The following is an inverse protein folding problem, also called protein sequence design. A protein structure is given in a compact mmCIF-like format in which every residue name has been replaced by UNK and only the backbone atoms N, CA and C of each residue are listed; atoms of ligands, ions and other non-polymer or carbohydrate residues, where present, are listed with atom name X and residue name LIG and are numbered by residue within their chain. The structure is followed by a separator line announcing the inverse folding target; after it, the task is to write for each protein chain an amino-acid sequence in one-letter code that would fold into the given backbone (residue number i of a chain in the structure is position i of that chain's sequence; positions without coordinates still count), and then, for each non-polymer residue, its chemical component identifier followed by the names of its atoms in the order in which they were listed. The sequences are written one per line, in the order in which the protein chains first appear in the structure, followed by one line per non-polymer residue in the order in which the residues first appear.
data_IF_707025768825
#
_entry.id   IF_707025768825
#
_cell.length_a   1.000
_cell.length_b   1.000
_cell.length_c   1.000
_cell.angle_alpha   90.00
_cell.angle_beta   90.00
_cell.angle_gamma   90.00
#
_symmetry.space_group_name_H-M   'P 1'
#
loop_
_entity.id
_entity.type
_entity.pdbx_description
1 polymer ?
#
# COMPACT_ATOMS: atom_id res chain seq x y z
N UNK A 1 4.10 31.58 42.63
CA UNK A 1 2.70 32.14 41.64
C UNK A 1 2.44 31.67 41.00
N UNK A 2 1.57 31.28 41.05
CA UNK A 2 0.59 30.89 39.99
C UNK A 2 0.35 31.27 38.49
N UNK A 3 1.16 30.33 37.39
CA UNK A 3 0.99 30.58 36.14
C UNK A 3 -0.30 29.96 35.67
N UNK A 4 -1.09 29.98 34.60
CA UNK A 4 -1.69 29.89 34.08
C UNK A 4 -1.98 30.02 32.22
N UNK A 5 -2.39 28.99 31.85
CA UNK A 5 -2.63 29.06 30.40
C UNK A 5 -4.24 29.61 30.12
N UNK A 6 -4.46 30.28 29.40
CA UNK A 6 -5.62 30.48 28.80
C UNK A 6 -6.40 30.23 27.45
N UNK A 7 -6.81 29.99 27.24
CA UNK A 7 -7.44 30.00 25.49
C UNK A 7 -8.53 31.14 25.51
N UNK A 8 -8.42 31.15 23.85
CA UNK A 8 -10.11 31.35 23.88
C UNK A 8 -10.51 30.98 22.13
N UNK A 9 -11.64 29.95 21.98
CA UNK A 9 -11.88 29.45 21.04
C UNK A 9 -13.25 30.40 20.01
N UNK A 10 -13.22 30.25 18.80
CA UNK A 10 -14.27 30.25 18.39
C UNK A 10 -14.61 29.33 16.89
N UNK A 11 -16.06 28.66 17.03
CA UNK A 11 -16.32 28.05 15.74
C UNK A 11 -16.24 28.41 14.28
N UNK A 12 -17.02 30.27 14.09
CA UNK A 12 -16.99 30.51 13.10
C UNK A 12 -16.08 31.99 13.68
N UNK A 13 -15.65 32.88 12.25
CA UNK A 13 -14.76 33.82 12.84
C UNK A 13 -15.64 34.98 11.70
N UNK A 14 -15.61 36.13 12.61
CA UNK A 14 -17.25 36.69 12.03
C UNK A 14 -16.31 38.50 12.27
N UNK A 15 -17.35 39.57 12.08
CA UNK A 15 -16.93 41.11 12.27
C UNK A 15 -16.83 41.24 13.27
N UNK A 16 -17.33 40.73 14.45
CA UNK A 16 -17.29 41.15 15.89
C UNK A 16 -16.19 40.05 16.95
N UNK A 17 -15.90 38.89 15.95
CA UNK A 17 -14.76 37.63 16.59
C UNK A 17 -13.28 39.16 17.30
N UNK A 18 -12.94 39.48 16.59
CA UNK A 18 -11.63 40.87 16.92
C UNK A 18 -12.43 41.68 18.12
N UNK A 19 -13.59 42.05 18.78
CA UNK A 19 -13.65 42.55 19.38
C UNK A 19 -13.98 41.79 20.90
N UNK A 20 -14.68 40.51 20.68
CA UNK A 20 -14.32 39.74 21.60
C UNK A 20 -12.94 39.19 21.87
N UNK A 21 -12.16 39.32 21.08
CA UNK A 21 -11.00 38.90 21.36
C UNK A 21 -10.27 39.79 22.72
N UNK A 22 -10.31 40.77 22.27
CA UNK A 22 -9.83 42.24 23.30
C UNK A 22 -10.76 41.85 24.55
N UNK A 23 -12.09 41.80 24.67
CA UNK A 23 -12.69 41.81 25.68
C UNK A 23 -12.47 40.41 26.78
N UNK A 24 -11.78 39.32 25.88
CA UNK A 24 -11.44 38.37 26.63
C UNK A 24 -10.14 38.74 27.35
N UNK A 25 -9.49 38.95 26.47
CA UNK A 25 -8.12 39.20 26.73
C UNK A 25 -8.25 40.24 28.20
N UNK A 26 -8.72 41.20 28.04
CA UNK A 26 -8.84 42.50 28.67
C UNK A 26 -9.46 42.27 30.63
N UNK A 27 -10.42 40.93 30.20
CA UNK A 27 -11.01 40.38 31.55
C UNK A 27 -9.58 39.27 32.40
N UNK A 28 -8.94 38.46 31.40
CA UNK A 28 -8.21 37.62 31.90
C UNK A 28 -7.22 38.71 32.82
N UNK A 29 -6.91 39.44 31.79
CA UNK A 29 -5.58 40.79 32.72
C UNK A 29 -6.07 41.26 33.76
N UNK A 30 -7.69 41.78 33.98
CA UNK A 30 -8.18 42.28 35.05
C UNK A 30 -8.24 41.36 35.90
N UNK A 31 -8.44 40.04 36.16
CA UNK A 31 -8.50 39.10 37.08
C UNK A 31 -7.49 38.36 37.29
N UNK A 32 -6.11 38.54 36.48
CA UNK A 32 -4.85 38.70 36.79
C UNK A 32 -4.32 39.40 37.93
N UNK A 33 -4.90 40.64 37.58
CA UNK A 33 -4.25 41.88 38.79
C UNK A 33 -5.30 41.58 39.91
N UNK A 34 -6.42 41.43 40.25
CA UNK A 34 -7.34 40.70 41.01
C UNK A 34 -6.61 39.77 42.14
N UNK A 35 -6.77 38.99 41.42
CA UNK A 35 -6.52 37.09 42.25
C UNK A 35 -5.16 37.00 42.36
N UNK A 36 -4.23 38.31 41.81
CA UNK A 36 -2.80 37.64 42.01
C UNK A 36 -1.78 36.35 41.06
N UNK A 37 -2.48 36.18 40.30
CA UNK A 37 -1.69 35.28 38.68
C UNK A 37 -1.22 35.91 38.09
N UNK A 38 -0.06 35.12 37.34
CA UNK A 38 0.08 35.62 35.97
C UNK A 38 -0.38 34.65 34.71
N UNK A 39 -0.77 35.29 33.34
CA UNK A 39 -0.59 34.76 32.41
C UNK A 39 0.40 34.29 31.80
N UNK A 40 1.05 33.43 31.49
CA UNK A 40 1.86 33.22 30.81
C UNK A 40 1.71 32.48 29.63
N UNK A 41 0.85 32.29 28.93
CA UNK A 41 -0.01 32.02 27.53
C UNK A 41 -1.61 32.40 27.14
N UNK A 42 -1.27 32.98 26.58
CA UNK A 42 -2.98 33.57 25.60
C UNK A 42 -2.88 32.73 24.12
N UNK A 43 -3.60 31.51 24.10
CA UNK A 43 -3.68 31.28 22.38
C UNK A 43 -5.23 31.27 22.21
N UNK A 44 -5.61 31.82 20.93
CA UNK A 44 -6.70 32.08 20.26
C UNK A 44 -6.82 30.98 19.37
N UNK A 45 -7.83 30.12 19.73
CA UNK A 45 -8.12 28.79 18.61
C UNK A 45 -9.39 29.07 17.92
N UNK A 46 -9.27 28.40 16.64
CA UNK A 46 -10.11 28.54 15.32
C UNK A 46 -9.79 27.88 14.11
N UNK A 47 -10.63 27.16 14.00
CA UNK A 47 -10.72 25.51 13.46
C UNK A 47 -11.22 26.02 11.83
N UNK A 48 -10.96 27.34 11.37
CA UNK A 48 -11.03 28.12 10.26
C UNK A 48 -9.48 28.74 9.68
N UNK A 49 -8.85 28.79 8.93
CA UNK A 49 -8.18 29.79 8.29
C UNK A 49 -8.11 31.16 8.14
N UNK A 50 -7.66 31.81 8.62
CA UNK A 50 -8.20 33.17 8.49
C UNK A 50 -7.84 33.97 7.26
N UNK A 51 -8.44 34.79 6.74
CA UNK A 51 -7.71 35.64 5.39
C UNK A 51 -6.97 36.39 6.08
N UNK A 52 -5.91 36.81 5.78
CA UNK A 52 -4.76 37.15 5.42
C UNK A 52 -4.61 39.11 6.09
N UNK A 53 -5.62 39.70 5.69
CA UNK A 53 -5.86 40.72 6.43
C UNK A 53 -6.27 40.55 7.99
N UNK A 54 -7.31 39.76 8.05
CA UNK A 54 -7.86 39.18 9.83
C UNK A 54 -6.51 38.23 10.41
N UNK A 55 -5.90 38.15 10.00
CA UNK A 55 -4.71 36.76 10.15
C UNK A 55 -3.60 38.56 10.95
N UNK A 56 -3.61 39.73 9.78
CA UNK A 56 -2.35 40.28 10.13
C UNK A 56 -3.48 41.47 11.47
N UNK A 57 -4.81 41.53 11.31
CA UNK A 57 -5.19 42.49 12.35
C UNK A 57 -5.08 42.20 13.93
N UNK A 58 -4.71 40.60 13.77
CA UNK A 58 -4.86 39.76 15.00
C UNK A 58 -3.09 39.91 15.25
N UNK A 59 -2.42 39.95 14.33
CA UNK A 59 -0.91 39.61 14.99
C UNK A 59 -0.49 40.80 15.15
N UNK A 60 -0.56 42.12 14.64
CA UNK A 60 -0.93 43.86 14.93
C UNK A 60 -1.10 43.63 16.33
N UNK A 61 -2.52 43.33 16.91
CA UNK A 61 -2.75 43.10 18.09
C UNK A 61 -1.81 42.53 19.11
N UNK A 62 -2.08 41.22 18.72
CA UNK A 62 -1.24 40.78 19.49
C UNK A 62 0.37 41.20 20.35
N UNK A 63 0.93 41.50 18.95
CA UNK A 63 2.58 41.87 18.89
C UNK A 63 2.14 43.44 20.14
N UNK A 64 1.40 44.08 20.03
CA UNK A 64 1.48 44.91 20.90
C UNK A 64 1.10 44.73 22.54
N UNK A 65 0.17 43.74 22.69
CA UNK A 65 -0.37 43.04 24.18
C UNK A 65 0.72 42.58 24.84
N UNK A 66 1.56 41.78 24.08
CA UNK A 66 2.93 41.10 24.67
C UNK A 66 4.21 42.16 25.14
N UNK A 67 3.87 42.99 24.00
CA UNK A 67 4.99 44.33 24.48
C UNK A 67 4.70 45.11 25.68
N UNK A 68 3.95 45.19 26.38
CA UNK A 68 2.32 45.52 27.39
C UNK A 68 2.78 44.33 28.67
N UNK A 69 2.05 43.20 28.61
CA UNK A 69 1.46 42.33 29.38
C UNK A 69 2.94 41.22 29.54
N UNK A 70 3.58 40.90 29.17
CA UNK A 70 4.59 39.85 29.29
C UNK A 70 3.91 38.71 29.01
N UNK A 71 3.12 38.23 28.13
CA UNK A 71 2.25 37.21 28.03
C UNK A 71 2.91 36.52 26.50
N UNK A 72 3.00 35.40 26.24
CA UNK A 72 2.87 34.86 25.12
C UNK A 72 1.21 34.84 24.46
N UNK A 73 1.31 35.41 23.46
CA UNK A 73 0.18 35.41 22.44
C UNK A 73 0.24 34.75 21.26
N UNK A 74 -0.17 33.41 21.56
CA UNK A 74 -0.34 32.43 20.22
C UNK A 74 -1.80 31.94 19.41
N UNK A 75 -1.57 31.63 18.40
CA UNK A 75 -3.18 31.44 17.69
C UNK A 75 -2.24 29.88 17.12
N UNK A 76 -3.68 29.40 17.18
CA UNK A 76 -4.44 28.00 16.33
C UNK A 76 -5.27 28.13 15.27
N UNK A 77 -4.85 28.22 13.93
CA UNK A 77 -5.48 28.38 12.74
C UNK A 77 -6.16 26.91 12.56
N UNK A 78 -6.82 26.58 11.83
CA UNK A 78 -7.31 24.93 11.48
C UNK A 78 -6.19 23.88 10.82
N UNK A 79 -4.73 24.79 10.22
CA UNK A 79 -3.66 23.90 10.14
C UNK A 79 -2.82 23.75 11.50
N UNK A 80 -2.75 24.44 12.21
CA UNK A 80 -2.16 24.49 13.60
C UNK A 80 -2.71 23.66 14.30
N UNK A 81 -3.47 23.79 14.79
CA UNK A 81 -5.04 23.17 15.17
C UNK A 81 -5.26 21.37 15.29
N UNK A 82 -5.21 21.12 13.55
CA UNK A 82 -5.11 19.54 13.57
C UNK A 82 -3.60 19.75 13.27
N UNK A 83 -2.49 19.59 13.34
CA UNK A 83 -1.28 19.32 13.67
C UNK A 83 -0.78 19.16 15.27
N UNK A 84 -2.02 20.20 16.26
CA UNK A 84 -1.67 19.60 17.49
C UNK A 84 -2.67 18.46 17.80
N UNK A 85 -3.52 18.48 17.27
CA UNK A 85 -4.79 17.57 16.92
C UNK A 85 -4.19 16.12 16.81
N UNK A 86 -3.49 15.92 15.96
CA UNK A 86 -2.72 14.71 15.85
C UNK A 86 -1.30 14.31 16.76
N UNK A 87 -0.83 15.06 17.77
CA UNK A 87 0.16 14.96 18.06
C UNK A 87 -0.06 13.73 19.21
N UNK A 88 1.07 13.07 19.71
CA UNK A 88 0.85 12.17 20.20
C UNK A 88 0.20 12.31 21.57
N UNK A 89 0.52 13.49 21.97
CA UNK A 89 -0.02 14.12 23.70
C UNK A 89 -1.21 14.18 23.40
N UNK A 90 -2.04 14.33 22.45
CA UNK A 90 -3.63 14.53 21.98
C UNK A 90 -4.34 13.30 21.73
N UNK A 91 -3.69 12.47 21.45
CA UNK A 91 -4.33 11.34 21.27
C UNK A 91 -5.48 10.76 22.28
N UNK A 92 -5.31 11.26 23.52
CA UNK A 92 -6.56 11.14 24.59
C UNK A 92 -8.07 11.77 24.35
N UNK A 93 -7.31 13.61 23.93
CA UNK A 93 -8.73 14.06 22.79
C UNK A 93 -9.04 13.11 22.07
N UNK A 94 -8.19 13.23 20.69
CA UNK A 94 -8.82 12.50 19.45
C UNK A 94 -9.59 11.12 19.99
N UNK A 95 -9.29 10.52 20.85
CA UNK A 95 -10.26 9.28 21.37
C UNK A 95 -11.43 9.29 22.03
N UNK A 96 -11.43 10.47 22.73
CA UNK A 96 -13.01 11.34 23.22
C UNK A 96 -13.54 11.70 22.36
N UNK A 97 -12.58 12.50 21.60
CA UNK A 97 -13.60 13.45 20.90
C UNK A 97 -13.71 12.87 19.32
N UNK A 98 -13.10 12.51 18.95
CA UNK A 98 -12.87 12.75 17.79
C UNK A 98 -13.12 10.55 17.08
N UNK A 99 -13.58 9.80 18.07
CA UNK A 99 -13.39 8.60 17.65
C UNK A 99 -13.29 7.98 16.54
N UNK A 100 -13.91 7.81 15.64
CA UNK A 100 -13.38 7.82 14.26
C UNK A 100 -12.61 7.98 13.68
N UNK A 101 -11.56 9.11 13.99
CA UNK A 101 -10.55 9.21 13.75
C UNK A 101 -9.42 8.55 14.26
N UNK A 102 -9.34 7.72 15.52
CA UNK A 102 -8.80 6.92 16.32
C UNK A 102 -9.24 5.68 15.87
N UNK A 103 -10.71 5.41 15.21
CA UNK A 103 -11.15 3.91 14.88
C UNK A 103 -11.83 4.26 13.80
N UNK A 104 -10.56 4.29 12.69
CA UNK A 104 -10.61 3.37 11.93
C UNK A 104 -10.38 2.32 12.82
N UNK A 105 -10.93 1.38 13.01
CA UNK A 105 -9.98 -0.15 13.18
C UNK A 105 -8.59 -0.20 13.06
N UNK A 106 -7.80 -0.43 14.30
CA UNK A 106 -6.94 -0.19 13.26
C UNK A 106 -6.42 -0.94 12.28
N UNK A 107 -6.00 -0.37 10.90
CA UNK A 107 -5.87 -0.98 10.26
C UNK A 107 -5.36 -2.88 10.34
N UNK A 108 -6.11 -3.67 9.84
CA UNK A 108 -5.43 -4.86 10.65
C UNK A 108 -4.72 -5.45 8.90
N UNK A 109 -3.69 -5.60 9.67
CA UNK A 109 -2.71 -5.88 8.57
C UNK A 109 -3.83 -7.15 7.83
N UNK A 110 -3.45 -6.35 6.16
CA UNK A 110 -3.93 -7.91 5.54
C UNK A 110 -3.16 -9.04 5.44
N UNK A 111 -4.32 -10.56 5.43
CA UNK A 111 -4.29 -11.57 5.86
C UNK A 111 -3.24 -11.86 5.06
N UNK A 112 -2.27 -12.63 5.03
CA UNK A 112 -1.43 -13.67 4.17
C UNK A 112 -1.92 -14.74 3.93
N UNK A 113 -1.87 -15.03 2.66
CA UNK A 113 -2.37 -16.17 2.30
C UNK A 113 -1.30 -17.27 2.20
N UNK A 114 -1.64 -18.52 2.13
CA UNK A 114 -0.64 -19.22 2.75
C UNK A 114 -0.50 -20.13 1.23
N UNK A 115 0.51 -20.33 0.81
CA UNK A 115 1.15 -21.29 -0.53
C UNK A 115 1.08 -22.48 0.48
N UNK A 116 0.57 -23.34 -0.72
CA UNK A 116 0.98 -25.09 -0.22
C UNK A 116 1.76 -25.54 -0.98
N UNK A 117 1.63 -25.53 -1.93
CA UNK A 117 2.43 -26.07 -3.32
C UNK A 117 3.62 -25.01 -4.06
N UNK A 118 4.90 -24.66 -4.27
CA UNK A 118 5.27 -23.61 -4.95
C UNK A 118 5.38 -24.29 -6.63
N UNK A 119 5.79 -25.38 -6.98
CA UNK A 119 5.94 -25.83 -8.20
C UNK A 119 5.03 -25.13 -8.85
N UNK A 120 4.14 -24.69 -9.02
CA UNK A 120 2.92 -23.89 -9.59
C UNK A 120 3.60 -22.75 -10.47
N UNK A 121 4.61 -21.96 -9.41
CA UNK A 121 5.36 -21.32 -10.20
C UNK A 121 6.98 -21.61 -10.43
N UNK A 122 7.06 -22.88 -11.35
CA UNK A 122 8.46 -23.15 -11.16
C UNK A 122 8.73 -22.45 -13.00
N UNK A 123 7.69 -22.29 -14.20
CA UNK A 123 7.27 -21.98 -14.59
C UNK A 123 7.45 -20.05 -14.72
N UNK A 124 7.74 -19.53 -13.62
CA UNK A 124 6.84 -17.91 -13.67
C UNK A 124 8.33 -17.29 -14.21
N UNK A 125 7.93 -16.08 -14.49
CA UNK A 125 9.47 -14.84 -14.92
C UNK A 125 9.86 -14.74 -13.63
N UNK A 126 9.48 -14.31 -12.80
CA UNK A 126 10.25 -13.72 -11.25
C UNK A 126 10.60 -15.18 -10.85
N UNK A 127 10.50 -16.43 -10.90
CA UNK A 127 11.52 -17.52 -10.79
C UNK A 127 12.97 -17.69 -11.33
N UNK A 128 12.36 -17.26 -12.42
CA UNK A 128 13.26 -17.89 -13.97
C UNK A 128 15.11 -16.42 -13.29
N UNK A 129 13.99 -15.45 -13.35
CA UNK A 129 15.12 -14.15 -12.67
C UNK A 129 16.25 -14.53 -11.72
N UNK A 130 15.02 -14.89 -10.68
CA UNK A 130 15.95 -15.16 -9.11
C UNK A 130 16.77 -16.58 -9.58
N UNK A 131 16.49 -17.70 -10.23
CA UNK A 131 17.57 -18.49 -10.45
C UNK A 131 18.80 -18.15 -11.77
N UNK A 132 18.54 -17.22 -12.23
CA UNK A 132 19.42 -16.19 -12.99
C UNK A 132 20.56 -15.42 -12.46
N UNK A 133 19.75 -14.90 -11.61
CA UNK A 133 20.74 -14.17 -10.32
C UNK A 133 21.21 -15.11 -9.10
N UNK A 134 21.29 -16.35 -9.44
CA UNK A 134 21.80 -17.46 -8.72
C UNK A 134 21.47 -17.70 -7.45
N UNK A 135 20.18 -17.61 -7.22
CA UNK A 135 19.22 -18.07 -6.19
C UNK A 135 19.06 -19.53 -6.47
N UNK A 136 19.27 -20.41 -5.41
CA UNK A 136 18.84 -21.69 -5.91
C UNK A 136 17.29 -22.26 -4.52
N UNK A 137 17.62 -21.31 -3.83
CA UNK A 137 15.69 -21.62 -2.88
C UNK A 137 14.98 -20.30 -3.30
N UNK A 138 13.96 -21.01 -3.50
CA UNK A 138 12.79 -19.45 -3.86
C UNK A 138 11.30 -19.97 -3.44
N UNK A 139 11.17 -20.91 -2.71
CA UNK A 139 10.16 -21.17 -2.16
C UNK A 139 9.37 -20.12 -1.30
N UNK A 140 10.13 -19.35 -0.61
CA UNK A 140 9.60 -18.03 -0.26
C UNK A 140 9.36 -17.05 -0.73
N UNK A 141 9.81 -17.05 -2.16
CA UNK A 141 9.88 -15.92 -3.13
C UNK A 141 8.53 -16.09 -3.87
N UNK A 142 7.98 -17.29 -4.18
CA UNK A 142 7.04 -17.76 -4.55
C UNK A 142 5.79 -17.56 -3.54
N UNK A 143 6.14 -17.71 -2.18
CA UNK A 143 5.31 -17.42 -0.93
C UNK A 143 4.84 -15.98 -0.75
N UNK A 144 5.43 -15.27 -1.18
CA UNK A 144 5.42 -13.54 -1.02
C UNK A 144 4.31 -13.14 -2.44
N UNK A 145 4.84 -13.66 -3.45
CA UNK A 145 4.42 -13.43 -4.88
C UNK A 145 2.67 -14.09 -4.63
N UNK A 146 2.38 -15.05 -4.03
CA UNK A 146 1.20 -15.51 -3.83
C UNK A 146 0.24 -14.26 -3.18
N UNK A 147 0.89 -14.81 -1.87
CA UNK A 147 0.35 -13.78 -0.73
C UNK A 147 -0.27 -12.29 -1.31
N UNK A 148 0.68 -11.89 -1.87
CA UNK A 148 0.44 -10.16 -2.83
C UNK A 148 -0.76 -10.53 -4.20
N UNK A 149 -0.55 -11.34 -5.27
CA UNK A 149 -1.41 -11.71 -5.76
C UNK A 149 -3.09 -12.37 -5.36
N UNK A 150 -2.74 -13.11 -4.13
CA UNK A 150 -4.25 -13.24 -3.41
C UNK A 150 -4.74 -12.23 -2.76
N UNK A 151 -4.18 -11.22 -2.04
CA UNK A 151 -4.56 -9.86 -1.73
C UNK A 151 -5.03 -9.09 -2.72
N UNK A 152 -4.36 -8.58 -3.95
CA UNK A 152 -4.94 -8.39 -5.40
C UNK A 152 -6.44 -8.52 -5.79
N UNK A 153 -6.18 -9.97 -5.52
CA UNK A 153 -7.49 -10.45 -6.36
C UNK A 153 -8.66 -10.18 -5.35
N UNK A 154 -8.75 -10.24 -3.96
CA UNK A 154 -9.33 -10.12 -2.90
C UNK A 154 -10.04 -8.63 -3.13
N UNK A 155 -9.14 -7.72 -2.91
CA UNK A 155 -9.37 -6.05 -3.14
C UNK A 155 -10.46 -5.59 -4.35
N UNK A 156 -10.09 -6.69 -5.60
CA UNK A 156 -10.23 -6.51 -6.68
C UNK A 156 -12.17 -6.75 -6.27
N UNK A 157 -12.59 -8.26 -5.78
CA UNK A 157 -13.34 -8.92 -5.01
C UNK A 157 -14.51 -7.98 -4.62
N UNK A 158 -13.46 -7.30 -3.46
CA UNK A 158 -14.63 -6.26 -2.70
C UNK A 158 -14.63 -4.83 -3.29
N UNK A 159 -14.53 -4.59 -4.50
CA UNK A 159 -14.38 -3.29 -5.23
C UNK A 159 -13.85 -2.26 -4.60
N UNK A 160 -12.78 -2.57 -3.70
CA UNK A 160 -12.29 -1.25 -2.98
C UNK A 160 -11.09 -0.77 -3.96
N UNK A 161 -11.34 0.22 -4.55
CA UNK A 161 -10.70 1.20 -5.44
C UNK A 161 -9.81 2.15 -4.53
N UNK A 162 -10.12 2.37 -3.62
CA UNK A 162 -9.34 3.17 -2.91
C UNK A 162 -8.23 2.48 -2.31
N UNK A 163 -8.35 1.05 -2.08
CA UNK A 163 -7.22 0.14 -1.75
C UNK A 163 -6.52 0.07 -2.98
N UNK A 164 -7.10 -0.61 -4.02
CA UNK A 164 -6.10 -0.48 -5.35
C UNK A 164 -5.81 0.65 -5.54
N UNK A 165 -5.73 1.77 -5.37
CA UNK A 165 -5.13 2.71 -5.96
C UNK A 165 -3.97 3.00 -4.50
N UNK A 166 -4.42 2.71 -3.15
CA UNK A 166 -3.07 3.00 -2.15
C UNK A 166 -1.85 1.55 -2.56
N UNK A 167 -2.79 0.56 -2.92
CA UNK A 167 -1.70 -0.42 -3.39
C UNK A 167 -0.61 -0.15 -4.82
N UNK A 168 -1.33 0.25 -5.75
CA UNK A 168 -0.96 1.38 -6.41
C UNK A 168 1.03 2.28 -6.47
N UNK A 169 -0.10 2.69 -5.49
CA UNK A 169 0.66 3.65 -5.12
C UNK A 169 2.71 3.12 -4.52
N UNK A 170 2.28 2.01 -3.80
CA UNK A 170 3.27 1.26 -3.07
C UNK A 170 4.11 0.50 -4.42
N UNK A 171 2.76 0.37 -5.15
CA UNK A 171 4.13 -0.53 -6.14
C UNK A 171 5.18 -0.04 -7.06
N UNK A 172 4.39 1.39 -7.10
CA UNK A 172 5.09 2.52 -8.01
C UNK A 172 6.58 2.76 -6.87
N UNK A 173 6.69 2.86 -5.33
CA UNK A 173 7.48 3.23 -4.66
C UNK A 173 8.68 2.03 -4.30
N UNK A 174 8.39 0.55 -4.40
CA UNK A 174 8.95 -0.31 -5.01
C UNK A 174 9.79 -0.31 -6.02
N UNK A 175 9.00 0.00 -7.17
CA UNK A 175 9.59 0.33 -8.31
C UNK A 175 10.78 1.09 -8.22
N UNK A 176 10.53 2.54 -7.85
CA UNK A 176 11.37 3.09 -7.46
C UNK A 176 12.43 3.02 -7.00
N UNK A 177 12.53 2.09 -5.82
CA UNK A 177 13.60 1.48 -5.12
C UNK A 177 14.34 0.45 -5.75
N UNK A 178 13.51 -0.31 -6.34
CA UNK A 178 14.36 -1.53 -6.75
C UNK A 178 14.74 -0.17 -8.20
N UNK A 179 14.95 0.99 -8.97
CA UNK A 179 15.07 1.41 -9.66
C UNK A 179 16.65 1.88 -9.16
N UNK A 180 16.55 2.53 -8.06
CA UNK A 180 17.68 2.79 -7.43
C UNK A 180 18.89 2.01 -7.32
N UNK A 181 18.73 0.82 -6.63
CA UNK A 181 19.39 -0.33 -5.95
C UNK A 181 19.78 -0.93 -7.36
N UNK A 182 19.05 -1.02 -8.50
CA UNK A 182 19.50 -1.74 -9.61
C UNK A 182 20.69 -1.04 -10.40
N UNK A 183 20.37 0.28 -10.61
CA UNK A 183 21.41 1.24 -10.80
C UNK A 183 22.77 1.27 -10.20
N UNK A 184 22.75 1.59 -8.31
CA UNK A 184 23.77 1.48 -7.81
C UNK A 184 24.41 0.05 -8.62
N UNK A 185 24.02 -1.66 -8.33
CA UNK A 185 24.46 -2.83 -8.61
C UNK A 185 25.13 -2.99 -9.75
N UNK A 186 24.13 -2.64 -10.73
CA UNK A 186 24.34 -2.77 -11.98
C UNK A 186 26.24 -2.28 -12.75
N UNK A 187 26.66 -1.51 -12.49
CA UNK A 187 28.08 -1.17 -12.88
C UNK A 187 29.17 -2.67 -12.17
N UNK A 188 28.39 -3.20 -11.10
CA UNK A 188 29.73 -3.87 -9.92
C UNK A 188 28.90 -5.76 -10.56
N UNK A 189 27.94 -5.84 -11.71
CA UNK A 189 27.85 -6.93 -12.10
C UNK A 189 28.90 -8.08 -12.50
N UNK A 190 28.70 -9.12 -12.07
CA UNK A 190 29.58 -9.99 -12.80
C UNK A 190 30.04 -10.76 -14.63
N UNK A 191 30.82 -10.96 -14.55
CA UNK A 191 30.13 -11.63 -15.92
C UNK A 191 29.26 -12.16 -16.99
N UNK A 192 28.31 -12.86 -15.74
CA UNK A 192 26.81 -13.46 -16.02
C UNK A 192 26.17 -12.70 -15.66
N UNK A 193 26.35 -11.18 -15.32
CA UNK A 193 25.41 -10.01 -15.19
C UNK A 193 24.61 -10.42 -13.67
N UNK A 194 25.34 -10.95 -12.71
CA UNK A 194 24.17 -11.24 -11.74
C UNK A 194 25.10 -9.94 -10.69
N UNK A 195 24.17 -9.43 -9.97
CA UNK A 195 24.17 -8.55 -8.94
C UNK A 195 24.34 -8.33 -7.47
N UNK A 196 25.23 -9.17 -6.90
CA UNK A 196 25.27 -9.72 -5.76
C UNK A 196 24.99 -8.76 -4.76
N UNK A 197 23.47 -9.67 -3.89
CA UNK A 197 23.00 -8.49 -2.57
C UNK A 197 21.48 -7.58 -3.23
N UNK A 198 21.72 -7.96 -4.75
CA UNK A 198 20.41 -6.17 -5.09
C UNK A 198 19.16 -7.05 -4.40
N UNK A 199 18.65 -8.66 -4.70
CA UNK A 199 17.37 -8.97 -4.40
C UNK A 199 17.41 -8.64 -2.58
N UNK A 200 18.21 -9.07 -2.21
CA UNK A 200 17.89 -8.97 -0.29
C UNK A 200 17.79 -7.01 -0.45
N UNK A 201 18.89 -6.10 -0.75
CA UNK A 201 18.45 -4.93 -0.17
C UNK A 201 17.02 -4.09 -1.16
N UNK A 202 16.70 -4.87 -2.20
CA UNK A 202 15.43 -4.30 -2.51
C UNK A 202 14.18 -5.21 -1.94
N UNK A 203 14.00 -5.97 -1.65
CA UNK A 203 13.40 -6.92 -0.25
C UNK A 203 13.48 -6.36 1.03
N UNK A 204 14.56 -5.89 1.38
CA UNK A 204 14.19 -4.93 2.71
C UNK A 204 13.93 -3.19 2.43
N UNK A 205 14.24 -2.91 1.93
CA UNK A 205 13.62 -1.23 0.99
C UNK A 205 12.13 -1.48 0.86
N UNK A 206 11.79 -2.73 0.12
CA UNK A 206 10.07 -2.88 0.01
C UNK A 206 9.41 -2.78 1.27
N UNK A 207 10.13 -3.37 2.42
CA UNK A 207 9.37 -3.25 3.63
C UNK A 207 9.85 -2.32 4.74
N UNK A 208 10.64 -1.30 4.49
CA UNK A 208 11.07 -0.39 5.08
C UNK A 208 10.26 0.53 4.47
N UNK A 209 9.46 0.30 3.35
CA UNK A 209 8.24 1.74 3.13
C UNK A 209 7.39 1.78 3.67
N UNK A 210 6.90 2.92 4.17
CA UNK A 210 5.62 2.93 5.05
C UNK A 210 4.30 2.48 4.16
N UNK A 211 3.18 2.06 5.09
CA UNK A 211 2.20 1.29 4.48
C UNK A 211 1.22 2.53 3.98
N UNK A 212 0.81 2.84 2.49
CA UNK A 212 -0.29 3.77 2.12
C UNK A 212 -1.33 3.89 3.09
N UNK A 213 -1.91 5.49 2.84
CA UNK A 213 -3.55 5.79 3.81
C UNK A 213 -4.69 4.61 3.66
N UNK A 214 -5.09 3.94 4.30
CA UNK A 214 -6.34 3.34 3.95
C UNK A 214 -5.58 1.44 3.72
N UNK A 215 -4.47 1.37 3.59
CA UNK A 215 -4.57 -0.24 3.49
C UNK A 215 -3.06 -0.70 4.52
N UNK A 216 -3.51 -1.70 5.07
CA UNK A 216 -1.87 -1.94 5.92
C UNK A 216 -1.10 -3.56 5.46
N UNK A 217 -0.22 -3.79 4.63
CA UNK A 217 0.49 -4.42 4.10
C UNK A 217 1.28 -5.40 5.37
N UNK A 218 1.39 -6.48 5.35
CA UNK A 218 2.35 -7.42 5.82
C UNK A 218 3.73 -6.93 4.76
N UNK A 219 4.82 -7.44 5.72
CA UNK A 219 6.41 -7.62 4.95
C UNK A 219 6.32 -8.64 3.57
N UNK A 220 5.36 -9.68 3.72
CA UNK A 220 5.72 -10.74 2.85
C UNK A 220 4.62 -9.59 1.10
N UNK A 221 3.48 -8.80 1.69
CA UNK A 221 2.75 -8.22 0.49
C UNK A 221 3.70 -7.06 -0.21
N UNK A 222 4.31 -6.78 0.61
CA UNK A 222 5.86 -5.46 -0.23
C UNK A 222 6.58 -6.20 -0.44
N UNK A 223 6.91 -7.34 -0.58
CA UNK A 223 8.92 -8.33 -0.92
C UNK A 223 7.75 -8.67 -2.24
N UNK A 224 6.41 -9.44 -2.48
CA UNK A 224 6.03 -9.92 -3.64
C UNK A 224 5.33 -8.72 -4.26
N UNK A 225 5.30 -7.59 -4.03
CA UNK A 225 5.11 -6.49 -4.79
C UNK A 225 6.35 -6.03 -5.79
N UNK A 226 7.31 -6.60 -5.24
CA UNK A 226 8.94 -6.55 -6.15
C UNK A 226 9.02 -7.92 -7.46
N UNK A 227 8.57 -8.95 -6.90
CA UNK A 227 8.08 -10.47 -7.74
C UNK A 227 7.07 -9.98 -8.55
N UNK A 228 6.09 -9.27 -8.28
CA UNK A 228 5.13 -8.91 -9.10
C UNK A 228 5.46 -7.80 -10.67
N UNK A 229 6.62 -6.99 -9.69
CA UNK A 229 7.08 -6.07 -11.08
C UNK A 229 7.96 -6.62 -12.28
N UNK A 230 9.03 -8.29 -11.60
CA UNK A 230 9.61 -8.99 -12.35
C UNK A 230 8.56 -9.62 -13.29
N UNK A 231 7.47 -10.53 -12.82
CA UNK A 231 6.48 -10.75 -13.33
C UNK A 231 5.94 -10.17 -14.94
N UNK A 232 5.71 -9.07 -14.47
CA UNK A 232 5.18 -8.10 -15.46
C UNK A 232 5.96 -7.85 -16.40
N UNK A 233 7.48 -8.12 -16.36
CA UNK A 233 8.55 -7.68 -17.31
C UNK A 233 8.96 -6.23 -17.07
N UNK A 234 8.42 -5.90 -16.15
CA UNK A 234 8.94 -3.98 -15.77
C UNK A 234 10.16 -3.79 -14.96
N UNK A 235 10.75 -5.06 -14.45
CA UNK A 235 11.66 -5.31 -13.23
C UNK A 235 12.74 -6.30 -13.93
N UNK A 236 13.71 -6.45 -13.25
CA UNK A 236 14.42 -7.80 -13.24
C UNK A 236 15.52 -7.68 -11.96
N UNK A 237 16.39 -8.92 -11.97
CA UNK A 237 17.30 -9.47 -11.23
C UNK A 237 18.80 -9.51 -11.04
N UNK A 238 19.27 -9.37 -13.06
CA UNK A 238 20.47 -9.67 -13.52
C UNK A 238 19.82 -8.33 -14.55
N UNK A 239 21.77 -8.13 -15.21
CA UNK A 239 21.36 -6.84 -16.23
C UNK A 239 21.41 -7.10 -17.63
N UNK A 240 21.61 -8.24 -17.87
CA UNK A 240 20.08 -8.54 -19.28
C UNK A 240 18.51 -9.17 -18.61
N UNK A 241 17.95 -8.80 -17.76
CA UNK A 241 17.01 -9.40 -17.30
C UNK A 241 15.71 -9.17 -18.72
N UNK A 242 15.76 -7.96 -19.63
CA UNK A 242 14.94 -7.88 -20.93
C UNK A 242 15.08 -8.77 -21.64
N UNK A 243 16.40 -9.93 -21.51
CA UNK A 243 16.68 -10.46 -23.12
C UNK A 243 15.69 -11.83 -22.16
N UNK A 244 15.96 -12.55 -20.78
CA UNK A 244 15.35 -12.95 -19.90
C UNK A 244 14.00 -12.98 -20.17
N UNK A 245 13.21 -11.84 -20.33
CA UNK A 245 11.67 -11.81 -20.22
C UNK A 245 11.05 -11.97 -21.73
N UNK A 246 11.89 -11.47 -22.35
CA UNK A 246 11.64 -12.28 -23.28
C UNK A 246 11.92 -13.55 -24.30
N UNK A 247 13.00 -14.11 -24.08
CA UNK A 247 12.95 -15.10 -24.21
C UNK A 247 11.80 -16.34 -23.48
N UNK A 248 11.36 -16.08 -21.58
CA UNK A 248 10.39 -16.61 -21.12
C UNK A 248 8.75 -16.40 -22.18
N UNK A 249 8.48 -15.18 -22.86
CA UNK A 249 7.82 -14.80 -22.96
C UNK A 249 7.31 -15.47 -24.65
N UNK A 250 8.31 -15.83 -25.03
CA UNK A 250 8.19 -16.65 -26.34
C UNK A 250 8.45 -18.17 -26.40
N UNK A 251 9.15 -18.65 -25.12
CA UNK A 251 8.97 -20.20 -25.02
C UNK A 251 7.34 -20.45 -24.10
N UNK A 252 6.77 -19.36 -24.21
CA UNK A 252 5.75 -19.57 -23.05
C UNK A 252 4.60 -19.73 -24.25
N UNK A 253 4.60 -18.86 -24.96
CA UNK A 253 3.96 -18.56 -26.52
C UNK A 253 3.54 -19.96 -27.11
N UNK A 254 5.09 -20.60 -27.57
CA UNK A 254 5.37 -22.20 -28.66
C UNK A 254 4.23 -22.82 -27.64
N UNK A 255 4.40 -23.21 -26.00
CA UNK A 255 3.98 -23.83 -25.30
C UNK A 255 2.26 -24.28 -24.69
N UNK A 256 1.89 -22.77 -25.28
CA UNK A 256 0.57 -22.75 -25.30
C UNK A 256 -0.17 -23.17 -26.55
N UNK A 257 0.80 -22.78 -28.02
CA UNK A 257 0.35 -23.00 -29.12
C UNK A 257 0.68 -24.44 -29.71
N UNK A 258 1.12 -25.60 -28.74
CA UNK A 258 1.12 -26.81 -28.77
C UNK A 258 0.32 -27.64 -28.59
N UNK A 259 0.02 -26.89 -27.31
CA UNK A 259 -1.34 -27.50 -26.25
C UNK A 259 -2.52 -27.57 -26.77
N UNK A 260 -2.95 -26.69 -28.06
CA UNK A 260 -4.45 -26.09 -28.78
C UNK A 260 -4.36 -26.93 -30.07
N UNK A 261 -3.68 -27.72 -30.52
CA UNK A 261 -3.67 -28.38 -31.43
C UNK A 261 -4.31 -29.82 -31.43
N UNK A 262 -5.71 -29.88 -32.16
CA UNK A 262 -6.56 -31.10 -32.19
C UNK A 262 -6.02 -32.17 -32.46
N UNK A 263 -5.89 -33.35 -31.86
CA UNK A 263 -5.58 -34.51 -31.73
C UNK A 263 -6.61 -35.07 -33.09
N UNK A 264 -5.82 -35.12 -33.97
CA UNK A 264 -6.11 -35.87 -35.36
C UNK A 264 -6.73 -36.75 -35.03
N UNK A 265 -7.80 -37.39 -35.29
CA UNK A 265 -8.38 -39.05 -35.16
C UNK A 265 -7.66 -39.78 -35.94
N UNK A 266 -7.30 -40.83 -35.06
CA UNK A 266 -6.60 -42.00 -35.51
C UNK A 266 -7.09 -42.15 -36.93
N UNK A 267 -6.25 -42.68 -38.31
CA UNK A 267 -6.92 -43.56 -39.15
C UNK A 267 -7.50 -44.57 -39.01
N UNK A 268 -8.83 -44.99 -39.26
CA UNK A 268 -8.90 -46.19 -38.99
C UNK A 268 -8.28 -47.74 -39.51
N UNK A 269 -8.01 -48.64 -38.22
CA UNK A 269 -7.58 -49.52 -38.39
C UNK A 269 -8.41 -50.52 -39.54
N UNK A 270 -7.53 -50.66 -40.48
CA UNK A 270 -8.24 -51.62 -41.59
C UNK A 270 -8.82 -52.82 -40.96
N UNK A 271 -9.25 -53.42 -40.19
CA UNK A 271 -9.53 -54.99 -39.53
C UNK A 271 -9.42 -55.48 -40.92
N UNK A 272 -8.76 -56.37 -41.41
CA UNK A 272 -9.15 -57.92 -41.84
C UNK A 272 -9.72 -58.85 -41.34
N UNK A 273 -11.22 -58.90 -42.27
CA UNK A 273 -12.11 -59.72 -41.66
C UNK A 273 -11.42 -61.17 -41.92
N UNK A 274 -10.84 -61.98 -41.08
CA UNK A 274 -10.47 -63.65 -41.71
C UNK A 274 -12.17 -63.88 -40.24
N UNK A 275 -12.60 -64.60 -41.10
CA UNK A 275 -14.12 -65.47 -40.63
C UNK A 275 -13.26 -67.14 -40.37
N UNK A 276 -13.95 -67.24 -38.93
CA UNK A 276 -13.95 -68.85 -39.06
C UNK A 276 -15.08 -69.34 -39.27
N UNK A 277 -15.21 -70.31 -39.89
CA UNK A 277 -16.57 -71.17 -39.66
C UNK A 277 -16.71 -71.70 -39.09
N UNK A 278 -17.89 -71.68 -37.93
CA UNK A 278 -18.20 -73.12 -37.31
C UNK A 278 -19.47 -72.94 -37.73
N UNK A 279 -19.95 -74.31 -37.12
CA UNK A 279 -21.17 -75.43 -37.66
C UNK A 279 -21.79 -75.65 -36.48
N UNK A 280 -23.20 -75.39 -36.09
CA UNK A 280 -24.91 -75.66 -35.69
C UNK A 280 -25.54 -75.26 -35.80
N UNK A 281 -26.80 -75.57 -36.47
CA UNK A 281 -27.63 -76.05 -35.94
C UNK A 281 -28.74 -76.39 -35.42
N UNK A 282 -30.29 -76.33 -35.77
CA UNK A 282 -31.27 -76.34 -35.68
C UNK A 282 -32.19 -75.22 -34.42
N UNK A 283 -33.36 -74.93 -34.82
CA UNK A 283 -34.70 -75.65 -35.14
C UNK A 283 -35.47 -74.41 -35.30
N UNK A 284 -36.45 -74.46 -36.40
CA UNK A 284 -37.59 -74.19 -36.54
C UNK A 284 -38.73 -73.47 -35.49
N UNK A 285 -39.73 -72.46 -36.21
CA UNK A 285 -40.71 -72.36 -36.35
C UNK A 285 -41.11 -70.90 -36.95
N UNK A 286 -41.82 -70.93 -38.20
CA UNK A 286 -43.15 -70.95 -38.20
C UNK A 286 -44.05 -71.65 -39.42
N UNK A 287 -45.49 -71.98 -38.91
CA UNK A 287 -46.04 -72.62 -39.74
C UNK A 287 -46.89 -71.32 -40.64
N UNK A 288 -47.55 -71.47 -41.49
CA UNK A 288 -48.49 -71.29 -42.78
C UNK A 288 -49.04 -69.65 -42.74
N UNK A 289 -49.09 -69.27 -44.17
CA UNK A 289 -50.06 -69.15 -44.76
C UNK A 289 -49.57 -69.11 -46.11
#
# INVERSE_FOLDING_TARGET
MTRIWQSKFFLEWGDSSMKQVRASFNSAMKKSAEEKFTVDVWTLVIPSILEPGQLKSFQTWATKQMKTHTVDITIWQGDELCSQLLSEEASHVRREFFPWTVNGSPLTEEEVAELEDDAEYDAALFVRQLREAGHVEVSAACGQYFATDALLRDLEARGSHSALAAFSSIRQSVHAAWEDRFNEAAPLADEHGQMKGLVRTVMADAVALSDPVGLRLAPSHKRGTAHHLVERGTAGWVTHWRNVAVTHASEKAVTETTVDEPVAPAPPETSVLTEPVEVALLATKEAIS
#
